data_IF_786885360851
#
_entry.id   IF_786885360851
#
_cell.length_a   1.000
_cell.length_b   1.000
_cell.length_c   1.000
_cell.angle_alpha   90.00
_cell.angle_beta   90.00
_cell.angle_gamma   90.00
#
_symmetry.space_group_name_H-M   'P 1'
#
loop_
_entity.id
_entity.type
_entity.pdbx_description
1 polymer ?
#
# COMPACT_ATOMS: atom_id res chain seq x y z
N UNK A 1 12.96 -0.03 28.31
CA UNK A 1 11.93 0.51 27.69
C UNK A 1 11.31 -0.29 26.67
N UNK A 2 9.47 -0.16 26.83
CA UNK A 2 9.47 -0.84 25.34
C UNK A 2 9.34 -0.19 24.25
N UNK A 3 9.79 0.08 23.49
CA UNK A 3 9.54 0.48 22.40
C UNK A 3 8.65 0.18 21.22
N UNK A 4 7.46 0.89 21.38
CA UNK A 4 6.24 0.29 20.21
C UNK A 4 6.86 0.65 19.17
N UNK A 5 6.58 0.15 18.42
CA UNK A 5 7.24 0.29 17.24
C UNK A 5 6.36 1.26 16.60
N UNK A 6 6.93 1.82 15.16
CA UNK A 6 6.08 2.96 14.54
C UNK A 6 5.09 2.35 13.78
N UNK A 7 3.89 2.59 13.34
CA UNK A 7 3.00 2.50 13.23
C UNK A 7 2.90 3.66 12.08
N UNK A 8 2.52 2.47 10.72
CA UNK A 8 2.25 3.37 9.66
C UNK A 8 0.16 2.82 9.51
N UNK A 9 -0.24 3.86 9.40
CA UNK A 9 -1.70 3.30 9.20
C UNK A 9 -2.12 4.23 8.02
N UNK A 10 -3.07 2.56 6.99
CA UNK A 10 -3.70 3.24 5.68
C UNK A 10 -5.14 3.14 6.10
N UNK A 11 -5.68 4.32 5.70
CA UNK A 11 -6.99 4.84 6.07
C UNK A 11 -7.62 5.51 4.65
N UNK A 12 -8.90 4.49 4.48
CA UNK A 12 -9.31 5.02 3.01
C UNK A 12 -9.65 6.36 2.99
N UNK A 13 -10.00 7.26 3.77
CA UNK A 13 -10.07 8.95 3.51
C UNK A 13 -8.94 9.19 2.82
N UNK A 14 -7.82 8.71 3.98
CA UNK A 14 -6.42 9.49 3.45
C UNK A 14 -5.41 8.83 3.00
N UNK A 15 -5.66 8.30 2.00
CA UNK A 15 -4.51 7.22 0.83
C UNK A 15 -3.46 7.97 0.68
N UNK A 16 -4.39 8.99 0.07
CA UNK A 16 -3.55 10.09 -0.86
C UNK A 16 -3.32 11.64 -0.66
N UNK A 17 -2.24 12.13 -1.44
CA UNK A 17 -2.41 13.69 -0.60
C UNK A 17 -2.25 14.50 -2.08
N UNK A 18 -2.15 13.59 -3.20
CA UNK A 18 -1.81 14.43 -4.40
C UNK A 18 -2.76 13.74 -5.63
N UNK A 19 -2.81 14.45 -6.38
CA UNK A 19 -4.02 14.01 -7.43
C UNK A 19 -3.73 12.77 -8.50
N UNK A 20 -2.15 12.64 -8.25
CA UNK A 20 -2.26 11.29 -9.48
C UNK A 20 -1.22 10.37 -8.62
N UNK A 21 -1.27 9.08 -8.97
CA UNK A 21 0.02 8.09 -8.51
C UNK A 21 1.80 8.34 -8.80
N UNK A 22 1.76 9.52 -9.87
CA UNK A 22 3.47 9.68 -10.47
C UNK A 22 3.89 11.13 -8.87
N UNK A 23 2.82 11.64 -8.89
CA UNK A 23 3.01 12.90 -7.97
C UNK A 23 3.53 12.15 -6.16
N UNK A 24 2.54 10.91 -6.13
CA UNK A 24 2.96 10.38 -4.82
C UNK A 24 4.12 9.73 -4.86
N UNK A 25 4.60 8.91 -5.94
CA UNK A 25 5.78 8.33 -5.79
C UNK A 25 7.13 9.37 -5.96
N UNK A 26 6.63 10.69 -6.59
CA UNK A 26 7.61 11.87 -6.52
C UNK A 26 7.82 12.43 -5.30
N UNK A 27 6.81 12.35 -4.44
CA UNK A 27 7.06 13.09 -3.00
C UNK A 27 7.17 12.24 -2.36
N UNK A 28 7.29 10.82 -2.09
CA UNK A 28 7.31 9.65 -1.47
C UNK A 28 8.68 9.12 -1.30
N UNK A 29 9.01 8.44 -2.55
CA UNK A 29 9.67 7.12 -2.69
C UNK A 29 11.33 7.84 -3.02
N UNK A 30 12.08 7.53 -2.82
CA UNK A 30 13.42 7.83 -2.34
C UNK A 30 14.31 7.52 -3.77
N UNK A 31 13.44 6.77 -4.63
CA UNK A 31 13.83 5.68 -6.01
C UNK A 31 12.75 5.84 -7.05
N UNK A 32 12.41 7.31 -7.41
CA UNK A 32 11.00 7.05 -8.67
C UNK A 32 10.72 6.00 -9.25
N UNK A 33 11.84 5.74 -10.00
CA UNK A 33 11.74 4.95 -10.76
C UNK A 33 11.29 3.42 -10.84
N UNK A 34 12.18 3.35 -9.67
CA UNK A 34 12.10 1.70 -8.65
C UNK A 34 10.74 1.65 -8.00
N UNK A 35 9.94 2.14 -7.66
CA UNK A 35 8.53 2.62 -7.16
C UNK A 35 7.71 2.46 -7.64
N UNK A 36 8.06 3.29 -9.46
CA UNK A 36 7.25 3.16 -10.13
C UNK A 36 7.46 1.89 -10.99
N UNK A 37 8.05 1.33 -11.37
CA UNK A 37 8.07 -0.38 -11.77
C UNK A 37 7.69 -1.41 -10.79
N UNK A 38 7.95 -1.35 -9.45
CA UNK A 38 7.17 -1.76 -8.66
C UNK A 38 6.29 -1.63 -8.29
N UNK A 39 5.11 -0.64 -8.16
CA UNK A 39 3.97 -0.49 -8.01
C UNK A 39 3.17 -1.07 -9.56
N UNK A 40 3.74 -0.82 -10.60
CA UNK A 40 2.81 -1.61 -11.85
C UNK A 40 3.37 -3.27 -11.70
N UNK A 41 4.23 -3.74 -11.20
CA UNK A 41 4.44 -4.78 -10.43
C UNK A 41 2.99 -5.17 -9.41
N UNK A 42 2.80 -4.39 -8.57
CA UNK A 42 1.50 -4.63 -7.86
C UNK A 42 0.54 -4.49 -8.66
N UNK A 43 0.12 -3.52 -9.23
CA UNK A 43 -0.87 -3.34 -10.26
C UNK A 43 -1.38 -4.77 -11.34
N UNK A 44 -0.55 -5.53 -11.72
CA UNK A 44 -0.50 -6.43 -12.16
C UNK A 44 -0.91 -7.79 -11.68
N UNK A 45 -0.19 -7.80 -10.61
CA UNK A 45 -0.51 -8.70 -9.27
C UNK A 45 -2.20 -8.86 -8.81
N UNK A 46 -2.97 -7.90 -9.07
CA UNK A 46 -3.80 -7.38 -8.81
C UNK A 46 -5.12 -7.31 -9.83
N UNK A 47 -4.73 -7.17 -11.13
CA UNK A 47 -5.35 -7.10 -12.38
C UNK A 47 -5.98 -5.53 -12.55
N UNK A 48 -4.87 -4.75 -11.79
CA UNK A 48 -4.90 -3.27 -12.47
C UNK A 48 -4.25 -2.66 -13.03
N UNK A 49 -4.25 -1.94 -14.27
CA UNK A 49 -3.58 -1.32 -15.18
C UNK A 49 -3.01 0.04 -14.38
N UNK A 50 -1.72 0.07 -14.14
CA UNK A 50 -1.02 1.42 -13.73
C UNK A 50 -0.98 2.20 -14.51
N UNK A 51 -1.56 3.73 -14.61
CA UNK A 51 -1.07 4.67 -15.40
C UNK A 51 -0.92 5.72 -14.31
N UNK A 52 0.40 5.99 -14.29
CA UNK A 52 1.24 7.41 -13.54
C UNK A 52 0.37 8.61 -13.15
N UNK A 53 -0.09 8.75 -14.85
CA UNK A 53 -0.68 10.16 -15.25
C UNK A 53 -2.51 9.92 -14.85
N UNK A 54 -2.74 8.80 -14.15
CA UNK A 54 -4.50 8.37 -13.91
C UNK A 54 -4.56 8.97 -12.74
N UNK A 55 -5.87 10.14 -12.82
CA UNK A 55 -6.22 10.60 -11.25
C UNK A 55 -6.40 9.51 -10.33
N UNK A 56 -5.98 9.24 -9.07
CA UNK A 56 -5.82 8.67 -8.30
C UNK A 56 -7.62 8.32 -8.01
N UNK A 57 -8.73 9.45 -7.63
CA UNK A 57 -9.77 9.17 -7.67
C UNK A 57 -10.79 8.10 -8.40
N UNK A 58 -9.90 8.17 -9.55
CA UNK A 58 -10.74 7.31 -10.89
C UNK A 58 -10.54 6.01 -10.18
N UNK A 59 -9.72 5.35 -10.37
CA UNK A 59 -9.83 4.01 -9.53
C UNK A 59 -10.73 3.53 -8.67
N UNK A 60 -11.55 2.66 -8.34
CA UNK A 60 -12.57 2.22 -7.27
C UNK A 60 -11.72 1.97 -5.80
N UNK A 61 -12.66 1.87 -5.08
CA UNK A 61 -11.85 2.41 -3.74
C UNK A 61 -11.12 0.75 -3.28
N UNK A 62 -11.16 0.17 -3.99
CA UNK A 62 -10.28 -1.39 -3.56
C UNK A 62 -9.07 -1.52 -4.39
N UNK A 63 -9.22 -0.75 -5.91
CA UNK A 63 -7.70 -0.48 -6.51
C UNK A 63 -7.49 0.31 -6.00
N UNK A 64 -7.69 1.65 -5.11
CA UNK A 64 -7.00 2.65 -4.23
C UNK A 64 -6.27 2.37 -3.16
N UNK A 65 -6.69 0.79 -2.66
CA UNK A 65 -6.28 0.52 -1.23
C UNK A 65 -5.06 -0.58 -1.56
N UNK A 66 -5.40 -1.39 -2.69
CA UNK A 66 -4.31 -2.22 -3.51
C UNK A 66 -3.25 -1.20 -3.64
N UNK A 67 -3.12 -0.41 -4.73
CA UNK A 67 -2.42 0.62 -5.01
C UNK A 67 -1.41 1.39 -4.06
N UNK A 68 -2.08 1.74 -3.24
CA UNK A 68 -1.49 2.66 -1.91
C UNK A 68 -0.41 1.63 -1.00
N UNK A 69 -1.09 0.23 -0.49
CA UNK A 69 -0.47 -0.64 -0.05
C UNK A 69 0.48 -1.15 -1.07
N UNK A 70 0.28 -1.12 -2.74
CA UNK A 70 1.91 -1.56 -3.14
C UNK A 70 3.14 -0.58 -3.30
N UNK A 71 2.31 0.90 -3.41
CA UNK A 71 3.66 1.94 -3.11
C UNK A 71 3.87 2.05 -1.57
N UNK A 72 3.15 2.34 -0.66
CA UNK A 72 4.22 2.28 0.69
C UNK A 72 4.27 0.75 1.13
N UNK A 73 4.38 -0.25 0.21
CA UNK A 73 5.62 -1.54 0.11
C UNK A 73 7.36 -0.86 -0.56
N UNK A 74 6.58 -0.48 -1.40
CA UNK A 74 8.16 0.00 -2.72
C UNK A 74 8.79 1.13 -1.11
N UNK A 75 7.93 2.03 -0.69
CA UNK A 75 8.59 2.95 0.09
C UNK A 75 9.37 2.35 1.00
N UNK A 76 8.80 1.90 1.73
CA UNK A 76 8.81 1.09 3.15
C UNK A 76 9.94 -0.40 3.14
N UNK A 77 10.50 -0.70 2.03
CA UNK A 77 10.98 -2.03 1.73
C UNK A 77 12.59 -2.03 2.90
N UNK A 78 12.91 -0.92 2.85
CA UNK A 78 14.40 -0.67 3.54
C UNK A 78 14.28 -0.10 4.72
N UNK A 79 13.13 0.08 5.36
CA UNK A 79 12.95 0.36 6.63
C UNK A 79 12.98 -0.75 7.92
N UNK A 80 13.38 0.03 9.05
CA UNK A 80 13.33 -0.86 10.20
C UNK A 80 11.74 -1.16 10.50
N UNK A 81 12.31 -2.01 11.60
CA UNK A 81 10.60 -3.35 11.58
C UNK A 81 9.77 -2.07 12.10
N UNK A 82 8.33 -2.36 11.78
CA UNK A 82 7.43 -1.36 11.95
C UNK A 82 5.68 -2.41 12.05
N UNK A 83 4.76 -1.44 11.90
CA UNK A 83 3.31 -1.83 12.18
C UNK A 83 2.97 -1.63 10.75
N UNK A 84 2.34 -2.22 10.27
CA UNK A 84 1.45 -1.70 8.55
C UNK A 84 -0.19 -1.68 9.10
N UNK A 85 -1.19 -0.91 9.39
CA UNK A 85 -1.90 -0.95 9.72
C UNK A 85 -3.11 -0.32 8.90
N UNK A 86 -3.58 -2.14 8.40
CA UNK A 86 -4.87 -2.28 7.02
C UNK A 86 -6.08 -1.81 7.88
N UNK A 87 -6.55 -2.01 8.65
CA UNK A 87 -8.23 -2.06 9.23
C UNK A 87 -8.91 -1.44 8.57
N UNK A 88 -8.58 -0.21 8.41
CA UNK A 88 -9.15 1.01 8.20
C UNK A 88 -9.80 0.94 6.60
N UNK A 89 -8.56 0.34 6.21
CA UNK A 89 -8.60 0.28 4.39
C UNK A 89 -9.44 -1.02 3.75
N UNK A 90 -9.35 -2.03 4.70
CA UNK A 90 -9.60 -3.54 3.91
C UNK A 90 -11.30 -3.17 3.63
N UNK A 91 -12.28 -2.27 3.85
CA UNK A 91 -13.31 -2.46 3.74
C UNK A 91 -14.14 -2.44 2.22
N UNK A 92 -12.82 -1.89 1.49
CA UNK A 92 -12.93 -1.23 0.55
C UNK A 92 -12.66 -2.34 -0.65
N UNK A 93 -11.87 -3.49 -0.15
CA UNK A 93 -11.20 -4.41 -0.53
C UNK A 93 -11.66 -6.02 -0.46
N UNK A 94 -12.14 -6.46 -1.85
CA UNK A 94 -13.08 -8.08 -1.73
C UNK A 94 -11.99 -8.65 -0.70
N UNK A 95 -13.05 -9.93 0.27
CA UNK A 95 -12.42 -11.13 0.81
C UNK A 95 -11.68 -11.84 -0.12
N UNK A 96 -10.98 -12.27 -1.29
CA UNK A 96 -10.48 -12.99 -1.54
C UNK A 96 -9.24 -12.03 -1.98
N UNK A 97 -9.22 -10.47 -2.36
CA UNK A 97 -7.93 -9.81 -2.00
C UNK A 97 -7.16 -9.18 -1.75
N UNK A 98 -8.19 -9.63 0.49
CA UNK A 98 -7.85 -9.27 1.31
C UNK A 98 -6.49 -10.25 1.48
N UNK A 99 -6.98 -11.76 1.64
CA UNK A 99 -6.10 -12.50 1.80
C UNK A 99 -4.76 -12.30 0.42
N UNK A 100 -4.62 -11.77 -0.50
CA UNK A 100 -3.83 -12.33 -1.49
C UNK A 100 -2.79 -10.68 -1.19
N UNK A 101 -3.79 -9.54 -0.61
CA UNK A 101 -3.01 -8.36 -0.04
C UNK A 101 -1.93 -8.91 1.00
N UNK A 102 -2.47 -9.64 2.03
CA UNK A 102 -1.67 -9.94 2.92
C UNK A 102 -0.43 -10.82 2.74
N UNK A 103 -0.59 -11.78 1.68
CA UNK A 103 0.12 -12.36 1.65
C UNK A 103 1.61 -11.90 1.08
N UNK A 104 1.24 -10.79 -0.30
CA UNK A 104 1.63 -10.63 -0.76
C UNK A 104 2.75 -9.04 0.17
N UNK A 105 1.74 -8.85 0.94
CA UNK A 105 2.89 -7.68 1.60
C UNK A 105 3.63 -8.18 2.57
N UNK A 106 2.96 -9.66 3.28
CA UNK A 106 4.63 -10.39 3.92
C UNK A 106 5.23 -10.98 3.21
N UNK A 107 5.59 -10.72 1.67
CA UNK A 107 6.35 -11.44 0.98
C UNK A 107 7.40 -9.90 0.86
N UNK A 108 6.48 -8.76 0.44
CA UNK A 108 7.40 -7.99 -0.05
C UNK A 108 8.43 -7.32 1.42
N UNK A 109 7.65 -7.06 2.57
CA UNK A 109 7.70 -6.14 3.92
C UNK A 109 8.01 -7.43 5.19
N UNK A 110 8.88 -8.24 5.05
CA UNK A 110 9.40 -9.50 5.96
C UNK A 110 9.65 -8.68 7.24
N UNK A 111 9.55 -7.45 7.48
CA UNK A 111 9.98 -7.21 8.72
C UNK A 111 8.96 -5.96 9.18
N UNK A 112 7.70 -5.94 8.32
CA UNK A 112 6.38 -5.36 8.77
C UNK A 112 5.39 -6.86 9.40
N UNK A 113 4.67 -6.08 10.45
CA UNK A 113 3.21 -6.66 11.16
C UNK A 113 2.82 -5.85 10.64
N UNK A 114 1.99 -7.07 9.88
CA UNK A 114 0.80 -6.50 9.27
C UNK A 114 -0.70 -6.57 9.74
N UNK A 115 -1.62 -6.01 9.93
CA UNK A 115 -2.74 -5.84 10.81
C UNK A 115 -3.73 -5.58 9.66
N UNK A 116 -4.61 -6.58 9.46
CA UNK A 116 -5.68 -6.49 8.48
C UNK A 116 -7.29 -6.68 8.58
N UNK A 117 -7.15 -8.08 9.89
CA UNK A 117 -8.30 -7.93 10.68
C UNK A 117 -8.24 -7.05 12.12
N UNK A 118 -9.55 -6.97 12.57
CA UNK A 118 -9.38 -6.72 13.85
C UNK A 118 -9.06 -8.18 14.18
N UNK A 119 -8.18 -7.96 16.09
CA UNK A 119 -8.20 -9.31 16.75
C UNK A 119 -9.48 -9.75 17.32
N UNK A 120 -9.82 -10.92 17.25
CA UNK A 120 -11.01 -11.63 17.57
C UNK A 120 -11.58 -11.47 18.92
#
# INVERSE_FOLDING_TARGET
MPTSLPVLSLDADTLWVTTTLGNEILLFAQAPEAAAAGLALWGRRFGIEVDLERVVHSYSGGEQVLLAAGLWAEICRNRPPFVLDLRRAQAAVSAANRARLQAALAEALPQATILMEDAP
#
